data_IF_667963160966
#
_entry.id   IF_667963160966
#
_cell.length_a   1.000
_cell.length_b   1.000
_cell.length_c   1.000
_cell.angle_alpha   90.00
_cell.angle_beta   90.00
_cell.angle_gamma   90.00
#
_symmetry.space_group_name_H-M   'P 1'
#
loop_
_entity.id
_entity.type
_entity.pdbx_description
1 polymer ?
#
# COMPACT_ATOMS: atom_id res chain seq x y z
N UNK A 1 3.65 2.35 -6.40
CA UNK A 1 2.98 1.88 -7.62
C UNK A 1 2.99 0.51 -7.98
N UNK A 2 1.28 -0.35 -8.14
CA UNK A 2 1.61 -1.41 -8.39
C UNK A 2 1.87 -1.46 -10.07
N UNK A 3 3.29 -1.75 -10.27
CA UNK A 3 3.66 -2.14 -11.10
C UNK A 3 3.30 -2.63 -12.63
N UNK A 4 2.28 -3.24 -12.57
CA UNK A 4 1.19 -3.83 -13.44
C UNK A 4 -0.15 -3.18 -13.85
N UNK A 5 -0.29 -2.54 -13.28
CA UNK A 5 -1.71 -1.29 -13.60
C UNK A 5 -0.94 -0.22 -14.80
N UNK A 6 -0.68 -0.85 -15.98
CA UNK A 6 -0.19 0.36 -17.11
C UNK A 6 -2.29 0.69 -18.26
N UNK A 7 -1.83 1.76 -18.47
CA UNK A 7 -2.68 2.46 -19.27
C UNK A 7 -3.48 1.57 -20.41
N UNK A 8 -2.77 0.76 -20.79
CA UNK A 8 -3.35 -0.09 -21.66
C UNK A 8 -4.64 -1.29 -21.19
N UNK A 9 -4.18 -1.22 -20.45
CA UNK A 9 -5.29 -1.88 -19.25
C UNK A 9 -6.90 -1.40 -19.14
N UNK A 10 -6.50 -0.31 -19.02
CA UNK A 10 -7.62 0.68 -19.33
C UNK A 10 -8.26 1.27 -20.65
N UNK A 11 -7.31 0.90 -21.42
CA UNK A 11 -8.04 1.27 -23.08
C UNK A 11 -8.50 -0.86 -23.21
N UNK A 12 -8.12 -1.12 -23.12
CA UNK A 12 -8.54 -2.71 -23.67
C UNK A 12 -10.19 -2.43 -22.30
N UNK A 13 -10.04 -2.65 -21.18
CA UNK A 13 -11.70 -2.62 -20.29
C UNK A 13 -12.25 -1.28 -21.19
N UNK A 14 -11.78 -0.63 -21.80
CA UNK A 14 -13.08 0.97 -22.84
C UNK A 14 -13.00 -0.02 -24.12
N UNK A 15 -12.70 -0.90 -24.73
CA UNK A 15 -12.69 -1.46 -25.75
C UNK A 15 -13.73 -2.45 -25.30
N UNK A 16 -14.09 -3.27 -24.10
CA UNK A 16 -14.62 -4.39 -24.16
C UNK A 16 -16.27 -3.60 -23.08
N UNK A 17 -16.57 -2.36 -23.45
CA UNK A 17 -17.79 -1.41 -22.55
C UNK A 17 -17.42 -1.76 -20.68
N UNK A 18 -16.46 -1.73 -20.44
CA UNK A 18 -16.29 -1.48 -18.50
C UNK A 18 -15.95 -0.02 -18.32
N UNK A 19 -16.08 0.86 -19.58
CA UNK A 19 -15.85 2.46 -19.10
C UNK A 19 -16.64 3.04 -17.69
N UNK A 20 -17.63 2.75 -17.40
CA UNK A 20 -18.39 3.02 -16.25
C UNK A 20 -17.25 2.73 -15.07
N UNK A 21 -17.18 1.46 -15.14
CA UNK A 21 -16.27 0.92 -13.79
C UNK A 21 -14.29 1.12 -13.78
N UNK A 22 -14.20 2.02 -14.91
CA UNK A 22 -12.69 2.46 -14.97
C UNK A 22 -12.48 3.22 -14.47
N UNK A 23 -13.56 4.26 -14.28
CA UNK A 23 -13.37 5.13 -13.38
C UNK A 23 -13.07 5.22 -11.60
N UNK A 24 -13.95 4.16 -11.15
CA UNK A 24 -13.54 3.84 -9.72
C UNK A 24 -12.45 3.10 -9.68
N UNK A 25 -12.18 2.79 -10.67
CA UNK A 25 -10.65 1.55 -11.10
C UNK A 25 -9.58 2.63 -10.75
N UNK A 26 -9.84 3.78 -11.87
CA UNK A 26 -8.43 4.93 -11.77
C UNK A 26 -8.29 5.13 -10.31
N UNK A 27 -9.41 5.99 -9.44
CA UNK A 27 -9.49 5.92 -8.41
C UNK A 27 -8.83 5.25 -7.32
N UNK A 28 -8.51 4.02 -7.07
CA UNK A 28 -8.31 3.43 -6.80
C UNK A 28 -6.68 2.47 -6.85
N UNK A 29 -5.90 2.93 -7.94
CA UNK A 29 -4.80 3.19 -8.15
C UNK A 29 -4.22 4.35 -8.48
N UNK A 30 -4.71 5.28 -8.66
CA UNK A 30 -4.88 6.73 -8.31
C UNK A 30 -4.36 7.09 -7.13
N UNK A 31 -4.33 6.31 -6.36
CA UNK A 31 -3.70 6.59 -4.62
C UNK A 31 -2.46 6.91 -4.93
N UNK A 32 -2.12 8.04 -4.75
CA UNK A 32 -0.84 8.65 -5.08
C UNK A 32 0.13 8.41 -3.54
N UNK A 33 1.12 7.56 -3.56
CA UNK A 33 1.67 7.01 -2.39
C UNK A 33 2.11 8.07 -2.25
N UNK A 34 2.39 9.62 -2.89
CA UNK A 34 3.37 10.62 -2.57
C UNK A 34 2.54 11.26 -1.20
N UNK A 35 1.39 11.23 -0.74
CA UNK A 35 0.73 11.97 0.04
C UNK A 35 0.91 10.94 1.87
N UNK A 36 2.12 12.13 2.28
CA UNK A 36 2.50 11.79 3.46
C UNK A 36 1.15 11.63 4.68
N UNK A 37 1.04 10.73 5.27
CA UNK A 37 -0.10 10.17 6.15
C UNK A 37 -0.08 11.17 7.40
N UNK A 38 -1.43 12.01 7.49
CA UNK A 38 -1.28 12.70 8.72
C UNK A 38 -0.63 12.06 10.26
N UNK A 39 0.37 12.55 10.89
CA UNK A 39 1.33 11.71 12.25
C UNK A 39 0.15 12.19 13.36
N UNK A 40 -0.09 11.38 13.62
CA UNK A 40 -0.72 11.41 15.38
C UNK A 40 0.33 11.74 16.54
N UNK A 41 0.48 13.01 17.04
CA UNK A 41 1.28 12.85 18.29
C UNK A 41 1.08 12.18 19.39
N UNK A 42 -0.30 11.29 19.61
CA UNK A 42 -0.47 10.28 20.33
C UNK A 42 0.85 8.86 20.48
N UNK A 43 0.77 8.76 19.16
CA UNK A 43 1.41 7.72 17.87
C UNK A 43 2.63 7.61 18.64
N UNK A 44 3.21 8.39 18.09
CA UNK A 44 4.78 9.29 18.66
C UNK A 44 5.18 8.91 19.81
N UNK A 45 4.33 9.60 20.51
CA UNK A 45 4.31 9.28 22.01
C UNK A 45 4.75 7.97 22.56
N UNK A 46 3.43 7.24 22.25
CA UNK A 46 3.76 5.58 22.56
C UNK A 46 4.76 4.71 21.87
N UNK A 47 5.20 5.02 20.31
CA UNK A 47 5.86 4.66 19.48
C UNK A 47 7.46 4.63 20.13
N UNK A 48 7.82 6.08 20.84
CA UNK A 48 8.95 6.43 21.90
C UNK A 48 8.87 5.19 23.24
N UNK A 49 7.89 5.35 23.62
CA UNK A 49 7.61 4.79 24.75
C UNK A 49 7.57 3.65 25.16
N UNK A 50 7.19 2.65 24.02
CA UNK A 50 7.38 1.29 23.83
C UNK A 50 8.36 0.50 23.27
N UNK A 51 9.35 1.57 22.41
CA UNK A 51 10.54 0.76 21.48
C UNK A 51 10.54 -0.69 21.22
N UNK A 52 9.07 -0.75 20.69
CA UNK A 52 9.10 -1.89 19.71
C UNK A 52 10.06 -2.11 19.07
N UNK A 53 10.97 -3.24 18.77
CA UNK A 53 12.03 -3.75 18.55
C UNK A 53 11.43 -5.23 17.56
N UNK A 54 11.69 -5.50 16.57
CA UNK A 54 11.39 -6.53 15.45
C UNK A 54 13.11 -7.40 15.19
N UNK A 55 13.19 -8.46 15.74
CA UNK A 55 14.14 -9.36 14.61
C UNK A 55 13.95 -10.57 14.08
N UNK A 56 14.11 -10.08 12.66
CA UNK A 56 14.10 -10.93 11.77
C UNK A 56 15.68 -11.76 11.09
N UNK A 57 14.88 -13.03 10.56
CA UNK A 57 16.06 -13.55 9.77
C UNK A 57 16.16 -13.85 8.20
N UNK A 58 17.40 -12.25 8.27
CA UNK A 58 17.57 -12.50 6.59
C UNK A 58 17.26 -13.80 5.81
N UNK A 59 16.12 -13.45 4.74
CA UNK A 59 15.82 -13.68 3.80
C UNK A 59 14.78 -13.64 2.79
N UNK A 60 14.30 -14.99 2.57
CA UNK A 60 12.72 -14.15 1.20
C UNK A 60 11.73 -13.91 1.82
N UNK A 61 11.61 -14.16 3.16
CA UNK A 61 10.90 -14.40 4.44
C UNK A 61 10.41 -13.28 5.05
N UNK A 62 11.43 -11.88 5.11
CA UNK A 62 11.51 -11.11 6.38
C UNK A 62 10.11 -10.66 6.23
N UNK A 63 9.42 -10.25 5.17
CA UNK A 63 8.46 -8.93 5.30
C UNK A 63 7.52 -9.85 6.09
N UNK A 64 7.30 -11.41 5.64
CA UNK A 64 6.49 -12.12 6.75
C UNK A 64 6.79 -11.97 8.14
N UNK A 65 8.51 -12.09 8.60
CA UNK A 65 8.74 -12.29 9.94
C UNK A 65 8.01 -10.60 10.65
N UNK A 66 7.88 -9.68 9.68
CA UNK A 66 8.07 -8.54 10.35
C UNK A 66 6.18 -8.23 10.29
N UNK A 67 5.19 -8.67 9.51
CA UNK A 67 4.19 -8.71 9.57
C UNK A 67 3.50 -9.57 10.99
N UNK A 68 4.38 -10.92 10.77
CA UNK A 68 3.99 -11.30 12.05
C UNK A 68 3.87 -11.15 13.50
N UNK A 69 5.15 -9.85 13.61
CA UNK A 69 5.71 -9.52 14.47
C UNK A 69 4.59 -8.19 14.92
N UNK A 70 4.03 -7.54 14.26
CA UNK A 70 3.05 -6.64 14.22
C UNK A 70 1.43 -7.17 14.45
N UNK A 71 1.22 -8.14 14.49
CA UNK A 71 -0.10 -8.67 15.30
C UNK A 71 -0.13 -8.53 16.65
#
# INVERSE_FOLDING_TARGET
PLSGVDTKLFEEAKEIGLEKQISKLEKLFMINSNEIPNFSNKDIDFALKSKKSVTVKIGPNNVHDILDSLE
#
